data_IF_207252176319
#
_entry.id   IF_207252176319
#
_cell.length_a   1.000
_cell.length_b   1.000
_cell.length_c   1.000
_cell.angle_alpha   90.00
_cell.angle_beta   90.00
_cell.angle_gamma   90.00
#
_symmetry.space_group_name_H-M   'P 1'
#
loop_
_entity.id
_entity.type
_entity.pdbx_description
1 polymer ?
#
# COMPACT_ATOMS: atom_id res chain seq x y z
N UNK A 1 -39.54 63.64 55.99
CA UNK A 1 -40.22 63.31 55.05
C UNK A 1 -38.94 62.96 54.03
N UNK A 2 -38.72 61.51 54.42
CA UNK A 2 -38.11 60.61 54.06
C UNK A 2 -38.50 59.56 52.44
N UNK A 3 -37.59 59.88 51.16
CA UNK A 3 -38.29 59.55 49.78
C UNK A 3 -36.61 58.14 49.88
N UNK A 4 -37.18 57.06 50.21
CA UNK A 4 -36.40 55.87 49.51
C UNK A 4 -36.55 55.56 48.17
N UNK A 5 -35.53 55.90 47.91
CA UNK A 5 -35.42 55.50 46.46
C UNK A 5 -34.51 53.82 46.07
N UNK A 6 -35.50 52.82 45.46
CA UNK A 6 -35.42 51.56 44.99
C UNK A 6 -34.37 51.68 44.19
N UNK A 7 -32.98 51.37 43.91
CA UNK A 7 -32.30 50.53 43.03
C UNK A 7 -32.89 49.34 42.63
N UNK A 8 -33.27 49.25 41.35
CA UNK A 8 -33.69 48.08 40.53
C UNK A 8 -31.92 47.24 39.67
N UNK A 9 -31.40 46.41 40.27
CA UNK A 9 -30.30 45.64 39.74
C UNK A 9 -30.63 44.96 38.56
N UNK A 10 -30.25 45.36 37.43
CA UNK A 10 -30.78 44.36 36.68
C UNK A 10 -29.73 43.40 36.44
N UNK A 11 -29.99 42.21 36.55
CA UNK A 11 -29.00 40.48 36.47
C UNK A 11 -29.08 40.36 34.85
N UNK A 12 -28.09 40.46 33.99
CA UNK A 12 -28.14 40.32 32.68
C UNK A 12 -27.39 38.83 32.80
N UNK A 13 -28.54 37.62 32.43
CA UNK A 13 -28.21 36.52 32.03
C UNK A 13 -27.03 36.43 30.67
N UNK A 14 -25.97 36.35 30.87
CA UNK A 14 -25.21 35.85 29.33
C UNK A 14 -25.18 34.63 29.07
N UNK A 15 -26.38 34.34 28.30
CA UNK A 15 -26.23 32.86 27.73
C UNK A 15 -25.46 32.54 26.87
N UNK A 16 -24.37 31.65 27.20
CA UNK A 16 -22.62 31.26 26.35
C UNK A 16 -23.76 29.89 25.77
N UNK A 17 -23.98 30.33 24.71
CA UNK A 17 -24.41 29.47 23.62
C UNK A 17 -23.21 28.87 23.00
N UNK A 18 -23.18 27.38 23.74
CA UNK A 18 -21.83 26.85 23.38
C UNK A 18 -22.16 26.75 22.28
N UNK A 19 -21.14 26.71 21.14
CA UNK A 19 -21.70 25.93 19.63
C UNK A 19 -21.16 24.96 19.84
N UNK A 20 -21.77 24.01 19.09
CA UNK A 20 -21.69 22.58 18.79
C UNK A 20 -20.21 22.31 18.36
N UNK A 21 -19.54 21.85 19.27
CA UNK A 21 -17.81 21.13 19.10
C UNK A 21 -18.51 20.25 17.56
N UNK A 22 -18.72 20.26 16.84
CA UNK A 22 -18.18 18.95 15.52
C UNK A 22 -17.23 18.15 16.20
N UNK A 23 -17.71 17.19 16.39
CA UNK A 23 -16.82 15.83 16.34
C UNK A 23 -15.73 15.76 15.19
N UNK A 24 -14.69 16.41 14.56
CA UNK A 24 -13.78 16.19 14.06
C UNK A 24 -13.35 14.31 13.64
N UNK A 25 -14.19 14.27 12.50
CA UNK A 25 -13.71 12.95 12.23
C UNK A 25 -12.30 12.15 12.47
N UNK A 26 -12.27 11.47 13.73
CA UNK A 26 -10.79 11.05 13.61
C UNK A 26 -10.27 10.01 12.87
N UNK A 27 -9.40 10.15 12.29
CA UNK A 27 -8.41 8.86 11.62
C UNK A 27 -7.78 7.99 12.61
N UNK A 28 -8.06 6.81 12.67
CA UNK A 28 -7.80 6.03 13.74
C UNK A 28 -7.03 4.26 12.39
N UNK A 29 -5.86 3.98 13.15
CA UNK A 29 -5.43 2.96 12.61
C UNK A 29 -5.70 1.54 13.84
N UNK A 30 -5.99 0.44 12.99
CA UNK A 30 -6.15 -0.75 13.72
C UNK A 30 -5.11 -2.07 13.82
N UNK A 31 -4.63 -2.42 14.32
CA UNK A 31 -3.51 -3.30 13.80
C UNK A 31 -4.72 -4.72 14.59
N UNK A 32 -4.23 -5.66 13.99
CA UNK A 32 -5.41 -6.95 13.90
C UNK A 32 -4.55 -8.20 13.33
N UNK A 33 -4.87 -9.44 13.48
CA UNK A 33 -4.18 -10.75 12.75
C UNK A 33 -5.70 -11.19 12.49
N UNK A 34 -4.95 -11.72 10.92
CA UNK A 34 -5.69 -12.72 9.99
C UNK A 34 -5.18 -14.34 9.92
N UNK A 35 -6.39 -15.10 10.55
CA UNK A 35 -6.25 -16.73 10.52
C UNK A 35 -5.66 -17.15 9.02
N UNK A 36 -4.90 -18.28 9.24
CA UNK A 36 -4.33 -18.81 7.99
C UNK A 36 -4.25 -20.16 8.48
N UNK A 37 -4.94 -20.41 7.04
CA UNK A 37 -4.70 -22.17 7.86
C UNK A 37 -3.58 -22.86 6.14
N UNK A 38 -3.70 -21.94 5.34
CA UNK A 38 -2.53 -21.98 4.25
C UNK A 38 -1.06 -21.72 4.59
N UNK A 39 -0.93 -20.78 5.79
CA UNK A 39 0.11 -20.67 6.49
C UNK A 39 0.28 -21.31 7.85
N UNK A 40 -0.76 -21.71 8.30
CA UNK A 40 -0.30 -22.37 9.52
C UNK A 40 -0.33 -21.12 10.58
N UNK A 41 -0.33 -20.52 10.55
CA UNK A 41 -0.52 -19.21 11.77
C UNK A 41 -1.17 -17.93 11.07
N UNK A 42 -1.19 -17.07 12.56
CA UNK A 42 -2.10 -16.33 11.98
C UNK A 42 -1.20 -14.84 11.53
N UNK A 43 -1.25 -14.06 10.53
CA UNK A 43 -0.65 -13.08 9.64
C UNK A 43 -1.23 -11.40 10.44
N UNK A 44 -0.25 -11.16 10.89
CA UNK A 44 -0.42 -9.26 11.54
C UNK A 44 -0.82 -8.44 9.86
N UNK A 45 -2.15 -7.70 10.78
CA UNK A 45 -1.77 -6.58 9.65
C UNK A 45 -2.50 -5.15 10.28
N UNK A 46 -2.13 -3.85 9.41
CA UNK A 46 -2.83 -2.45 10.25
C UNK A 46 -4.34 -2.23 8.87
N UNK A 47 -5.22 -1.81 9.33
CA UNK A 47 -5.92 -0.89 8.87
C UNK A 47 -5.84 0.77 8.94
N UNK A 48 -5.73 1.65 8.07
CA UNK A 48 -5.98 2.97 8.41
C UNK A 48 -7.40 2.96 7.43
N UNK A 49 -8.43 3.86 8.61
CA UNK A 49 -9.70 4.06 8.17
C UNK A 49 -9.82 5.19 7.98
N UNK A 50 -10.62 5.91 6.76
CA UNK A 50 -11.07 6.93 6.74
C UNK A 50 -11.50 7.80 7.47
N UNK A 51 -11.53 9.30 7.35
CA UNK A 51 -12.38 10.17 8.74
C UNK A 51 -13.88 9.89 8.18
N UNK A 52 -14.06 9.46 7.80
CA UNK A 52 -15.58 9.10 7.31
C UNK A 52 -16.42 7.73 7.59
N UNK A 53 -14.99 6.49 8.12
CA UNK A 53 -15.56 5.58 7.93
C UNK A 53 -16.66 5.51 9.31
N UNK A 54 -16.67 6.39 10.26
CA UNK A 54 -17.00 5.83 11.73
C UNK A 54 -18.67 7.20 11.67
N UNK A 55 -18.24 8.14 10.64
CA UNK A 55 -19.71 9.05 10.50
C UNK A 55 -20.82 8.21 9.84
N UNK A 56 -20.19 7.62 8.54
CA UNK A 56 -21.46 7.45 7.74
C UNK A 56 -21.37 5.83 7.46
N UNK A 57 -21.95 5.15 8.25
CA UNK A 57 -22.09 3.79 8.43
C UNK A 57 -22.18 2.90 7.67
N UNK A 58 -23.85 3.49 6.62
CA UNK A 58 -23.71 2.98 5.34
C UNK A 58 -22.55 3.05 4.05
N UNK A 59 -21.70 3.84 3.96
CA UNK A 59 -20.96 3.82 3.05
C UNK A 59 -19.80 2.70 3.04
N UNK A 60 -19.82 2.47 1.41
CA UNK A 60 -18.81 1.47 1.47
C UNK A 60 -17.41 1.80 0.98
N UNK A 61 -16.53 1.32 1.16
CA UNK A 61 -15.22 2.62 0.60
C UNK A 61 -14.33 0.83 -0.39
N UNK A 62 -13.31 1.93 -1.28
CA UNK A 62 -12.26 1.28 -1.87
C UNK A 62 -11.53 0.51 -1.05
N UNK A 63 -10.38 -0.34 -1.07
CA UNK A 63 -9.47 -0.70 -0.24
C UNK A 63 -8.23 -0.75 -1.43
N UNK A 64 -7.25 -0.08 -0.64
CA UNK A 64 -5.78 0.05 -0.87
C UNK A 64 -5.06 -1.19 -0.20
N UNK A 65 -4.23 -2.23 -0.78
CA UNK A 65 -3.08 -3.18 -0.38
C UNK A 65 -1.58 -2.14 -0.25
N UNK A 66 -1.29 -2.16 0.55
CA UNK A 66 -0.02 -1.24 0.77
C UNK A 66 0.55 -2.26 1.15
N UNK A 67 1.79 -2.55 0.44
CA UNK A 67 2.73 -3.76 0.96
C UNK A 67 4.43 -3.30 0.84
N UNK A 68 4.88 -3.44 2.70
CA UNK A 68 5.80 -3.28 3.11
C UNK A 68 7.26 -3.79 2.23
N UNK A 69 8.29 -2.92 2.52
CA UNK A 69 9.44 -3.38 2.29
C UNK A 69 10.49 -4.34 2.87
N UNK A 70 10.92 -4.92 2.46
CA UNK A 70 12.33 -6.23 3.51
C UNK A 70 12.96 -5.53 4.63
N UNK A 71 12.57 -6.31 5.62
CA UNK A 71 12.75 -5.61 6.71
C UNK A 71 12.03 -4.82 8.00
N UNK A 72 11.00 -4.23 7.09
CA UNK A 72 9.51 -3.90 7.63
C UNK A 72 8.34 -4.44 8.15
N UNK A 73 7.38 -4.70 8.58
CA UNK A 73 6.20 -4.97 8.40
C UNK A 73 4.87 -4.39 8.78
N UNK A 74 4.13 -4.80 8.98
CA UNK A 74 2.53 -4.30 9.04
C UNK A 74 2.21 -2.95 9.00
N UNK A 75 3.27 -2.39 10.48
CA UNK A 75 3.29 -0.66 11.08
C UNK A 75 3.78 -0.41 10.17
N UNK A 76 4.72 -0.45 9.29
CA UNK A 76 5.45 0.13 8.72
C UNK A 76 4.78 2.12 8.35
N UNK A 77 3.40 2.64 7.84
CA UNK A 77 3.26 3.36 7.88
C UNK A 77 3.62 4.18 9.29
N UNK A 78 2.76 3.66 10.37
CA UNK A 78 2.88 4.29 12.26
C UNK A 78 4.13 4.39 12.33
N UNK A 79 5.54 3.45 12.37
CA UNK A 79 6.91 3.75 12.64
C UNK A 79 7.02 4.76 12.21
N UNK A 80 7.23 5.29 10.49
CA UNK A 80 7.83 5.44 10.00
C UNK A 80 7.14 7.04 9.59
N UNK A 81 6.11 7.72 10.38
CA UNK A 81 5.25 8.93 10.43
C UNK A 81 4.29 8.87 9.14
N UNK A 82 4.90 7.78 8.39
CA UNK A 82 3.38 7.80 7.17
C UNK A 82 1.93 7.98 7.33
N UNK A 83 1.42 7.54 8.86
CA UNK A 83 -0.21 7.56 9.31
C UNK A 83 -0.20 9.32 9.53
N UNK A 84 0.94 9.85 9.84
CA UNK A 84 0.49 11.42 10.29
C UNK A 84 0.81 12.11 8.26
N UNK A 85 1.55 11.52 7.62
CA UNK A 85 1.25 11.95 6.01
C UNK A 85 -0.24 11.96 5.62
N UNK A 86 -0.75 10.17 5.62
CA UNK A 86 -1.68 9.99 4.89
C UNK A 86 -3.11 10.55 5.80
N UNK A 87 -2.65 11.02 6.86
CA UNK A 87 -4.09 11.73 7.95
C UNK A 87 -4.00 13.95 7.20
N UNK A 88 -2.58 14.23 6.97
CA UNK A 88 -2.59 15.08 6.80
C UNK A 88 -3.29 15.35 5.05
N UNK A 89 -3.18 14.47 4.08
CA UNK A 89 -3.70 14.14 2.78
C UNK A 89 -5.08 14.12 2.48
N UNK A 90 -5.54 13.57 3.87
CA UNK A 90 -7.22 13.56 4.33
C UNK A 90 -7.81 14.84 4.59
N UNK A 91 -7.01 15.70 5.80
CA UNK A 91 -7.78 16.29 6.46
C UNK A 91 -7.36 17.92 5.39
N UNK A 92 -6.52 17.42 4.98
CA UNK A 92 -6.65 18.84 3.57
C UNK A 92 -7.55 18.61 2.24
N UNK A 93 -8.33 18.01 2.23
CA UNK A 93 -8.75 16.96 0.88
C UNK A 93 -8.21 16.54 -0.31
N UNK A 94 -7.09 16.37 0.18
CA UNK A 94 -5.74 15.76 -1.14
C UNK A 94 -6.23 14.72 -1.35
N UNK A 95 -6.73 13.46 -0.58
CA UNK A 95 -7.15 12.48 -0.84
C UNK A 95 -8.42 12.09 -0.55
N UNK A 96 -9.34 10.90 -1.21
CA UNK A 96 -10.29 10.82 -1.32
C UNK A 96 -10.46 9.36 0.08
N UNK A 97 -12.24 9.37 0.34
CA UNK A 97 -11.78 8.19 1.29
C UNK A 97 -11.65 6.76 0.68
N UNK A 98 -11.14 5.73 1.26
CA UNK A 98 -10.50 4.77 0.87
C UNK A 98 -10.04 3.96 2.35
N UNK A 99 -10.03 2.49 2.11
CA UNK A 99 -9.56 2.00 3.35
C UNK A 99 -7.88 2.18 2.94
N UNK A 100 -6.69 1.80 3.75
CA UNK A 100 -5.18 1.61 3.63
C UNK A 100 -4.81 0.21 4.73
N UNK A 101 -4.62 -0.66 3.55
CA UNK A 101 -4.38 -2.08 4.93
C UNK A 101 -3.19 -2.57 4.47
N UNK A 102 -2.12 -2.92 5.28
CA UNK A 102 -0.77 -3.12 5.65
C UNK A 102 -0.77 -4.59 6.10
N UNK A 103 -0.64 -5.67 4.87
CA UNK A 103 -0.07 -6.60 5.95
C UNK A 103 1.18 -6.94 5.82
N UNK A 104 1.62 -7.47 7.01
CA UNK A 104 2.65 -8.58 7.36
C UNK A 104 3.20 -9.76 6.25
N UNK A 105 4.27 -9.67 5.76
CA UNK A 105 4.68 -10.68 4.97
C UNK A 105 6.12 -10.98 5.21
N UNK A 106 6.68 -10.84 6.50
CA UNK A 106 8.19 -10.90 6.53
C UNK A 106 9.19 -11.04 5.93
N UNK A 107 9.80 -12.00 4.42
CA UNK A 107 10.54 -11.65 3.62
C UNK A 107 9.96 -12.70 2.54
N UNK A 108 8.77 -12.84 1.91
CA UNK A 108 8.78 -13.64 1.44
C UNK A 108 8.52 -13.40 -0.02
N UNK A 109 8.60 -11.77 -0.24
CA UNK A 109 8.38 -11.03 -1.44
C UNK A 109 6.97 -11.20 -1.98
N UNK A 110 6.03 -11.34 -1.09
CA UNK A 110 4.30 -11.44 -1.37
C UNK A 110 4.10 -12.59 -2.77
N UNK A 111 5.29 -13.95 -2.27
CA UNK A 111 4.94 -15.20 -3.52
C UNK A 111 5.47 -16.55 -2.54
N UNK A 112 4.54 -17.58 -3.22
CA UNK A 112 4.83 -18.53 -2.78
C UNK A 112 6.63 -19.08 -3.05
N UNK A 113 6.86 -19.75 -1.73
CA UNK A 113 8.38 -20.29 -1.95
C UNK A 113 8.67 -21.25 -3.24
N UNK A 114 9.91 -21.19 -3.91
CA UNK A 114 9.88 -22.49 -4.72
C UNK A 114 9.78 -23.26 -4.13
N UNK A 115 10.04 -24.26 -2.91
CA UNK A 115 9.62 -24.99 -2.15
C UNK A 115 9.07 -25.23 -1.70
N UNK A 116 7.62 -24.57 -1.84
CA UNK A 116 5.74 -24.49 -1.51
C UNK A 116 6.05 -24.28 0.05
N UNK A 117 7.15 -23.94 1.01
CA UNK A 117 7.07 -24.00 2.61
C UNK A 117 6.25 -23.11 2.76
N UNK A 118 6.45 -21.78 2.43
CA UNK A 118 5.41 -20.39 2.48
C UNK A 118 5.11 -20.57 1.01
N UNK A 119 3.28 -20.22 1.33
CA UNK A 119 2.57 -19.98 0.66
C UNK A 119 1.74 -18.48 0.43
N UNK A 120 2.63 -17.44 0.89
CA UNK A 120 2.15 -16.48 0.85
C UNK A 120 0.94 -15.75 0.02
N UNK A 121 1.29 -15.67 -1.44
CA UNK A 121 0.34 -15.45 -2.65
C UNK A 121 -0.69 -16.22 -2.21
N UNK A 122 -0.92 -17.69 -2.48
CA UNK A 122 -2.10 -18.36 -2.06
C UNK A 122 -2.94 -17.83 -1.11
N UNK A 123 -1.80 -17.73 0.20
CA UNK A 123 -2.75 -16.67 1.53
C UNK A 123 -3.31 -15.49 1.36
N UNK A 124 -2.33 -14.94 0.66
CA UNK A 124 -2.91 -13.46 0.10
C UNK A 124 -4.22 -13.11 -0.52
N UNK A 125 -4.40 -14.37 -1.97
CA UNK A 125 -5.66 -14.24 -2.18
C UNK A 125 -6.85 -15.09 -2.27
N UNK A 126 -6.43 -16.22 -1.72
CA UNK A 126 -7.51 -16.77 -1.37
C UNK A 126 -7.75 -17.18 0.26
N UNK A 127 -7.26 -16.26 1.44
CA UNK A 127 -7.93 -15.42 2.75
C UNK A 127 -7.29 -14.77 3.55
N UNK A 128 -6.66 -13.69 2.81
CA UNK A 128 -6.28 -12.55 3.48
C UNK A 128 -7.42 -11.09 2.84
N UNK A 129 -7.87 -11.73 1.25
CA UNK A 129 -8.56 -10.58 1.03
C UNK A 129 -9.97 -10.35 0.81
N UNK A 130 -10.20 -11.95 1.29
CA UNK A 130 -11.86 -12.16 1.52
C UNK A 130 -12.06 -11.85 2.83
N UNK A 131 -11.00 -11.99 3.78
CA UNK A 131 -11.45 -11.55 5.39
C UNK A 131 -11.15 -9.88 5.66
N UNK A 132 -10.45 -9.13 4.98
CA UNK A 132 -10.62 -7.88 5.16
C UNK A 132 -11.97 -7.37 3.90
N UNK A 133 -12.45 -7.81 2.99
CA UNK A 133 -13.65 -7.44 2.25
C UNK A 133 -14.80 -8.11 3.35
N UNK A 134 -14.90 -8.87 4.36
CA UNK A 134 -15.98 -9.06 5.36
C UNK A 134 -15.66 -8.74 6.49
N UNK A 135 -14.38 -8.31 7.20
CA UNK A 135 -14.57 -7.64 8.18
C UNK A 135 -14.93 -5.97 8.09
N UNK A 136 -14.80 -5.63 7.04
CA UNK A 136 -14.11 -4.00 6.43
C UNK A 136 -15.39 -3.68 5.50
N UNK A 137 -15.85 -2.66 6.17
CA UNK A 137 -17.02 -1.71 4.81
C UNK A 137 -16.52 -1.30 3.83
N UNK A 138 -16.08 -2.68 2.51
CA UNK A 138 -15.12 -2.58 1.59
C UNK A 138 -16.22 -2.44 0.29
N UNK A 139 -16.01 -1.81 -0.63
CA UNK A 139 -17.00 -1.75 -2.08
C UNK A 139 -16.46 -3.26 -2.30
N UNK A 140 -17.00 -3.96 -2.91
CA UNK A 140 -16.88 -5.71 -3.61
C UNK A 140 -16.05 -5.13 -5.00
N UNK A 141 -15.15 -6.46 -5.30
CA UNK A 141 -14.75 -6.16 -7.04
C UNK A 141 -13.67 -5.62 -7.02
N UNK A 142 -13.24 -5.82 -8.32
CA UNK A 142 -12.23 -5.64 -9.10
C UNK A 142 -11.94 -3.92 -8.85
N UNK A 143 -13.01 -2.83 -9.63
CA UNK A 143 -13.32 -1.56 -9.41
C UNK A 143 -12.16 -1.03 -8.39
N UNK A 144 -12.71 -1.93 -6.99
CA UNK A 144 -12.70 -0.76 -5.94
C UNK A 144 -11.54 -1.68 -5.21
N UNK A 145 -10.32 -2.20 -5.87
CA UNK A 145 -9.55 -3.09 -5.66
C UNK A 145 -8.15 -2.19 -5.98
N UNK A 146 -7.43 -1.56 -5.25
CA UNK A 146 -5.69 -1.31 -6.15
C UNK A 146 -4.89 -2.09 -4.41
N UNK A 147 -3.76 -1.97 -5.27
CA UNK A 147 -2.72 -2.41 -4.70
C UNK A 147 -1.07 -2.06 -4.77
N UNK A 148 -0.75 -1.49 -4.38
CA UNK A 148 0.72 -0.89 -4.24
C UNK A 148 1.87 -1.61 -3.14
N UNK A 149 3.22 -1.02 -3.03
CA UNK A 149 3.94 -1.26 -2.68
C UNK A 149 5.34 -0.83 -2.63
N UNK A 150 6.37 -0.52 -1.33
CA UNK A 150 7.74 -0.33 -1.83
C UNK A 150 8.36 -1.15 -1.15
N UNK A 151 9.82 -1.02 -2.05
CA UNK A 151 10.80 -2.07 -2.41
C UNK A 151 10.22 -3.47 -2.90
N UNK A 152 10.46 -4.79 -1.76
CA UNK A 152 10.17 -5.97 -1.86
C UNK A 152 8.64 -5.71 -2.12
N UNK A 153 7.77 -5.08 -1.68
CA UNK A 153 5.99 -4.86 -1.29
C UNK A 153 5.79 -4.35 -2.92
N UNK A 154 6.72 -3.38 -3.70
CA UNK A 154 6.82 -3.08 -4.91
C UNK A 154 6.85 -4.08 -6.03
N UNK A 155 7.63 -4.98 -5.78
CA UNK A 155 7.66 -6.18 -6.39
C UNK A 155 6.80 -7.09 -5.86
N UNK A 156 6.25 -7.34 -5.06
CA UNK A 156 4.88 -8.03 -4.31
C UNK A 156 3.82 -7.47 -5.22
N UNK A 157 3.86 -6.45 -5.44
CA UNK A 157 2.42 -5.36 -6.10
C UNK A 157 2.18 -5.84 -7.90
N UNK A 158 4.00 -5.49 -8.06
CA UNK A 158 3.60 -5.85 -9.52
C UNK A 158 3.49 -7.41 -9.74
N UNK A 159 3.93 -8.21 -9.35
CA UNK A 159 3.60 -9.36 -9.37
C UNK A 159 2.28 -9.94 -9.23
N UNK A 160 1.59 -9.39 -8.16
CA UNK A 160 0.31 -9.67 -7.97
C UNK A 160 -0.78 -9.49 -8.73
N UNK A 161 -0.38 -8.21 -9.18
CA UNK A 161 -1.50 -7.46 -10.24
C UNK A 161 -0.94 -7.72 -11.51
N UNK A 162 0.00 -7.74 -11.95
CA UNK A 162 0.75 -8.57 -13.22
C UNK A 162 -0.10 -9.95 -13.65
N UNK A 163 -0.16 -10.73 -12.68
CA UNK A 163 -0.12 -12.29 -12.58
C UNK A 163 -1.83 -12.79 -12.54
N UNK A 164 -2.38 -11.36 -11.59
CA UNK A 164 -4.40 -11.36 -11.22
C UNK A 164 -4.75 -9.88 -11.77
N UNK A 165 -4.71 -9.71 -12.93
CA UNK A 165 -4.73 -8.62 -13.44
C UNK A 165 -6.76 -8.04 -13.50
N UNK A 166 -7.28 -9.64 -13.31
CA UNK A 166 -8.41 -9.72 -12.78
C UNK A 166 -8.93 -8.88 -11.77
N UNK A 167 -8.29 -8.93 -10.36
CA UNK A 167 -8.89 -8.94 -9.27
C UNK A 167 -8.36 -7.24 -8.66
N UNK A 168 -7.57 -6.55 -9.77
CA UNK A 168 -7.64 -5.23 -9.31
C UNK A 168 -7.23 -4.18 -10.17
N UNK A 169 -7.69 -2.82 -9.91
CA UNK A 169 -7.99 -2.19 -10.67
C UNK A 169 -6.49 -1.19 -10.96
N UNK A 170 -5.85 -1.13 -10.08
CA UNK A 170 -4.57 -0.15 -9.71
C UNK A 170 -3.95 -0.45 -9.52
N UNK A 171 -2.38 -0.75 -9.95
CA UNK A 171 -1.25 -1.58 -9.22
C UNK A 171 0.01 0.08 -9.05
N UNK A 172 0.37 0.03 -8.08
CA UNK A 172 1.62 1.19 -8.01
C UNK A 172 2.56 0.07 -7.18
N UNK A 173 4.17 0.46 -7.73
CA UNK A 173 5.07 0.18 -7.42
C UNK A 173 5.96 1.54 -7.28
N UNK A 174 6.96 1.81 -5.72
CA UNK A 174 7.50 2.55 -5.22
C UNK A 174 9.13 2.47 -4.87
N UNK A 175 9.44 2.60 -5.93
CA UNK A 175 10.96 1.96 -5.58
C UNK A 175 11.61 0.44 -5.84
N UNK A 176 10.15 -0.10 -6.50
CA UNK A 176 10.30 -1.59 -6.50
C UNK A 176 11.36 -2.25 -6.69
N UNK A 177 11.85 -3.89 -5.80
CA UNK A 177 12.82 -4.49 -6.13
C UNK A 177 13.00 -5.50 -7.72
N UNK A 178 12.83 -4.40 -8.58
CA UNK A 178 13.04 -4.97 -10.12
C UNK A 178 14.62 -5.24 -10.17
N UNK A 179 14.96 -6.36 -10.71
CA UNK A 179 16.61 -6.83 -11.19
C UNK A 179 16.28 -7.48 -12.45
N UNK A 180 17.24 -6.95 -13.50
CA UNK A 180 16.75 -6.81 -15.03
C UNK A 180 17.49 -8.23 -14.93
N UNK A 181 18.34 -8.73 -14.09
CA UNK A 181 19.10 -10.17 -14.45
C UNK A 181 19.06 -10.86 -12.95
N UNK A 182 19.02 -12.09 -13.08
CA UNK A 182 19.30 -12.83 -11.65
C UNK A 182 20.61 -12.67 -11.03
N UNK A 183 20.51 -11.95 -9.54
CA UNK A 183 21.80 -11.75 -9.14
C UNK A 183 22.29 -12.96 -8.76
N UNK A 184 23.75 -12.65 -9.32
CA UNK A 184 24.58 -13.65 -9.09
C UNK A 184 24.91 -13.64 -7.51
N UNK A 185 24.71 -14.89 -6.78
CA UNK A 185 24.79 -14.80 -5.51
C UNK A 185 26.83 -15.41 -4.65
N UNK A 186 27.18 -14.29 -4.89
CA UNK A 186 28.58 -14.56 -4.25
C UNK A 186 28.81 -14.52 -2.89
N UNK A 187 29.58 -15.49 -1.89
CA UNK A 187 29.49 -15.76 -0.37
C UNK A 187 30.59 -15.16 0.00
N UNK A 188 30.72 -13.60 0.01
CA UNK A 188 31.75 -12.75 0.36
C UNK A 188 31.62 -11.40 1.68
N UNK A 189 30.47 -11.45 2.08
CA UNK A 189 30.10 -10.40 3.25
C UNK A 189 28.64 -10.73 3.78
N UNK A 190 29.04 -10.55 5.13
CA UNK A 190 27.86 -10.80 5.90
C UNK A 190 26.42 -10.32 5.43
N UNK A 191 26.65 -8.97 4.85
CA UNK A 191 25.20 -8.38 4.35
C UNK A 191 24.49 -9.20 3.20
N UNK A 192 25.70 -9.75 2.14
CA UNK A 192 25.81 -10.22 1.00
C UNK A 192 24.78 -11.91 1.31
N UNK A 193 25.52 -12.08 2.58
CA UNK A 193 25.09 -13.77 2.88
C UNK A 193 23.48 -13.59 3.55
N UNK A 194 23.04 -12.12 4.31
CA UNK A 194 22.20 -12.46 4.39
C UNK A 194 20.51 -11.91 3.30
N UNK A 195 21.12 -11.17 1.99
CA UNK A 195 20.52 -11.11 0.72
C UNK A 195 20.51 -12.24 0.39
N UNK A 196 21.28 -13.57 0.09
CA UNK A 196 21.22 -14.53 -0.31
C UNK A 196 20.55 -15.25 0.47
N UNK A 197 20.74 -15.38 1.43
CA UNK A 197 19.14 -16.12 2.30
C UNK A 197 18.22 -16.09 1.83
N UNK A 198 17.79 -14.61 2.15
CA UNK A 198 15.84 -14.12 1.79
C UNK A 198 15.75 -14.87 0.54
N UNK A 199 16.70 -15.04 -0.50
CA UNK A 199 16.49 -15.17 -2.24
C UNK A 199 16.34 -16.48 -2.03
N UNK A 200 17.30 -16.94 -1.26
CA UNK A 200 17.19 -18.69 -1.25
C UNK A 200 16.15 -19.00 -0.99
N UNK A 201 15.70 -18.80 0.40
CA UNK A 201 14.39 -19.13 1.02
C UNK A 201 13.54 -18.95 0.36
N UNK A 202 13.25 -18.12 -0.62
CA UNK A 202 12.15 -17.55 -1.64
C UNK A 202 12.04 -18.50 -3.11
N UNK A 203 13.42 -18.18 -3.80
CA UNK A 203 13.31 -18.30 -5.06
C UNK A 203 14.39 -19.76 -5.59
N UNK A 204 14.73 -20.67 -4.24
CA UNK A 204 15.37 -22.05 -4.44
C UNK A 204 17.71 -21.49 -3.69
N UNK A 205 17.73 -22.55 -3.19
CA UNK A 205 19.16 -22.62 -3.22
C UNK A 205 20.13 -23.28 -3.69
N UNK A 206 20.49 -23.43 -4.74
CA UNK A 206 21.06 -22.12 -5.84
C UNK A 206 19.24 -21.89 -6.07
N UNK A 207 19.34 -20.25 -6.90
CA UNK A 207 18.38 -19.58 -7.31
C UNK A 207 17.68 -20.48 -8.06
N UNK A 208 16.69 -20.46 -8.57
CA UNK A 208 16.27 -21.44 -9.52
C UNK A 208 15.66 -20.22 -10.55
N UNK A 209 16.35 -20.14 -11.54
CA UNK A 209 16.23 -19.13 -12.93
C UNK A 209 14.98 -19.51 -13.82
N UNK A 210 14.40 -20.56 -13.94
CA UNK A 210 12.75 -20.73 -14.40
C UNK A 210 11.66 -20.41 -13.15
N UNK A 211 11.89 -20.41 -11.79
CA UNK A 211 10.91 -19.65 -11.26
C UNK A 211 11.08 -18.80 -10.57
N UNK A 212 12.21 -17.80 -10.60
CA UNK A 212 12.65 -16.34 -10.66
C UNK A 212 11.95 -16.47 -11.93
N UNK A 213 11.86 -15.85 -13.17
CA UNK A 213 11.39 -15.89 -14.24
C UNK A 213 9.88 -15.86 -14.27
N UNK A 214 9.01 -17.12 -13.57
CA UNK A 214 8.07 -17.25 -13.49
C UNK A 214 6.87 -15.86 -12.68
N UNK A 215 7.93 -15.56 -12.01
CA UNK A 215 7.32 -15.09 -10.71
C UNK A 215 7.90 -13.18 -11.07
N UNK A 216 9.39 -13.30 -11.76
CA UNK A 216 9.78 -11.83 -12.13
C UNK A 216 8.77 -10.55 -13.02
N UNK A 217 8.28 -9.56 -12.21
CA UNK A 217 7.43 -8.47 -12.48
C UNK A 217 7.89 -8.06 -14.01
N UNK A 218 9.04 -8.34 -14.50
CA UNK A 218 9.56 -7.61 -15.97
C UNK A 218 9.02 -8.98 -16.91
N UNK A 219 9.05 -10.06 -16.46
CA UNK A 219 8.67 -11.06 -17.34
C UNK A 219 7.48 -11.37 -17.52
N UNK A 220 6.60 -11.17 -16.25
CA UNK A 220 5.18 -11.29 -16.23
C UNK A 220 4.34 -9.75 -17.17
N UNK A 221 5.41 -9.08 -17.17
CA UNK A 221 5.11 -7.61 -18.15
C UNK A 221 5.03 -7.34 -19.32
N UNK A 222 5.64 -9.00 -20.08
CA UNK A 222 5.27 -9.28 -21.48
C UNK A 222 4.75 -9.68 -21.59
N UNK A 223 3.92 -10.38 -21.32
CA UNK A 223 2.92 -11.68 -21.36
C UNK A 223 1.73 -11.41 -20.79
N UNK A 224 1.47 -10.66 -19.93
CA UNK A 224 0.31 -10.49 -19.36
C UNK A 224 -0.43 -9.76 -20.31
N UNK A 225 -2.17 -9.87 -20.09
CA UNK A 225 -3.06 -9.02 -20.36
C UNK A 225 -2.98 -7.58 -19.04
N UNK A 226 -2.45 -6.83 -19.47
CA UNK A 226 -2.39 -5.05 -18.73
C UNK A 226 -3.78 -3.94 -19.36
N UNK A 227 -4.41 -4.29 -20.23
CA UNK A 227 -4.91 -2.97 -20.90
C UNK A 227 -6.10 -2.52 -19.88
N UNK A 228 -6.70 -3.36 -18.93
CA UNK A 228 -7.53 -2.84 -18.25
C UNK A 228 -6.91 -2.09 -16.78
N UNK A 229 -5.76 -2.34 -16.85
CA UNK A 229 -5.46 -2.24 -15.30
C UNK A 229 -4.25 -0.98 -14.94
N UNK A 230 -4.45 0.05 -14.62
CA UNK A 230 -3.83 1.12 -14.49
C UNK A 230 -2.85 0.68 -13.74
N UNK A 231 -1.68 1.22 -13.83
CA UNK A 231 -0.51 1.12 -13.41
C UNK A 231 0.57 2.20 -13.04
N UNK A 232 1.65 2.62 -11.98
CA UNK A 232 1.95 3.66 -11.02
C UNK A 232 3.32 3.00 -11.26
N UNK A 233 4.39 3.67 -11.71
CA UNK A 233 5.30 3.40 -11.12
C UNK A 233 6.86 4.51 -10.81
N UNK A 234 7.41 4.15 -9.75
CA UNK A 234 8.36 5.37 -9.73
C UNK A 234 9.52 4.52 -9.00
N UNK A 235 10.76 5.76 -9.14
CA UNK A 235 12.33 5.01 -8.16
C UNK A 235 12.93 6.47 -8.34
N UNK A 236 13.94 6.26 -7.03
CA UNK A 236 14.87 7.47 -7.03
C UNK A 236 15.88 7.31 -7.98
N UNK A 237 16.23 8.07 -8.47
CA UNK A 237 17.83 7.83 -9.53
C UNK A 237 18.49 8.06 -8.98
N UNK A 238 18.93 6.97 -7.63
CA UNK A 238 19.97 7.36 -6.87
C UNK A 238 20.08 6.40 -6.16
N UNK A 239 19.00 5.14 -6.56
CA UNK A 239 18.66 3.85 -5.50
C UNK A 239 20.26 3.07 -5.46
N UNK A 240 19.94 3.50 -3.82
CA UNK A 240 21.65 2.52 -2.92
C UNK A 240 20.92 0.75 -3.43
N UNK A 241 20.18 0.88 -4.61
CA UNK A 241 20.47 -0.99 -5.06
C UNK A 241 20.46 -1.24 -6.65
N UNK A 242 20.24 0.09 -6.66
CA UNK A 242 20.14 -0.24 -8.42
C UNK A 242 18.12 -0.02 -9.00
N UNK A 243 17.73 -0.44 -8.25
CA UNK A 243 16.55 -0.75 -8.74
C UNK A 243 15.46 0.31 -10.07
N UNK A 244 16.31 1.49 -10.23
CA UNK A 244 15.84 2.61 -10.99
C UNK A 244 16.11 1.74 -12.51
N UNK A 245 17.24 1.24 -12.59
CA UNK A 245 17.36 0.27 -13.62
C UNK A 245 16.14 -0.89 -13.99
N UNK A 246 16.13 -1.51 -13.01
CA UNK A 246 14.98 -2.02 -12.89
C UNK A 246 13.68 -1.60 -13.45
N UNK A 247 13.10 -0.35 -12.84
CA UNK A 247 12.24 0.40 -13.06
C UNK A 247 12.08 0.85 -14.44
N UNK A 248 13.02 1.63 -14.78
CA UNK A 248 13.54 2.09 -16.53
C UNK A 248 13.06 0.77 -17.51
N UNK A 249 13.46 -0.66 -17.13
CA UNK A 249 13.22 -2.00 -18.01
C UNK A 249 12.08 -1.86 -17.89
N UNK A 250 11.02 -1.77 -16.87
CA UNK A 250 9.81 -1.83 -17.05
C UNK A 250 9.14 -1.00 -17.67
N UNK A 251 9.31 0.14 -17.59
CA UNK A 251 8.78 1.22 -18.64
C UNK A 251 8.87 1.07 -20.16
N UNK A 252 10.12 0.51 -20.09
CA UNK A 252 10.30 0.14 -21.58
C UNK A 252 9.61 -1.02 -22.21
N UNK A 253 9.41 -1.85 -21.32
CA UNK A 253 8.56 -3.11 -21.56
C UNK A 253 6.85 -2.56 -21.69
N UNK A 254 6.37 -1.98 -21.03
CA UNK A 254 5.03 -1.94 -20.99
C UNK A 254 4.73 -0.48 -22.23
N UNK A 255 5.85 0.30 -22.49
CA UNK A 255 5.77 1.17 -23.28
C UNK A 255 5.88 0.39 -24.92
N UNK A 256 6.56 -0.84 -25.02
CA UNK A 256 6.66 -1.26 -26.48
C UNK A 256 5.47 -2.08 -26.53
N UNK A 257 4.82 -2.25 -25.43
CA UNK A 257 2.72 -3.09 -25.33
C UNK A 257 2.50 -1.95 -25.92
N UNK A 258 2.63 -1.12 -25.51
CA UNK A 258 0.93 0.29 -25.63
C UNK A 258 0.48 0.10 -24.55
N UNK A 259 0.72 -0.59 -22.91
CA UNK A 259 0.31 -0.45 -21.74
C UNK A 259 0.35 0.73 -21.56
N UNK A 260 -0.93 1.79 -21.28
CA UNK A 260 -0.90 2.87 -20.33
C UNK A 260 -0.47 2.75 -19.16
N UNK A 261 0.59 3.82 -18.65
CA UNK A 261 0.94 3.53 -17.09
C UNK A 261 1.50 5.08 -16.65
N UNK A 262 1.76 5.01 -15.83
CA UNK A 262 2.52 6.08 -15.23
C UNK A 262 3.61 6.09 -15.08
N UNK A 263 5.03 6.70 -15.29
CA UNK A 263 6.29 6.38 -14.64
C UNK A 263 7.04 7.70 -14.34
N UNK A 264 8.13 7.54 -13.40
CA UNK A 264 8.20 8.28 -12.99
C UNK A 264 9.67 8.10 -12.67
N UNK A 265 11.05 9.03 -12.58
CA UNK A 265 11.99 9.15 -11.91
C UNK A 265 12.66 10.53 -11.24
N UNK A 266 12.14 10.19 -9.84
CA UNK A 266 12.58 11.43 -9.25
C UNK A 266 14.09 11.53 -8.33
N UNK A 267 14.65 12.42 -8.33
CA UNK A 267 15.84 12.80 -7.58
C UNK A 267 15.69 12.17 -5.79
N UNK A 268 16.62 11.13 -5.34
CA UNK A 268 17.00 10.37 -3.86
C UNK A 268 16.89 9.00 -4.69
N UNK A 269 17.48 8.47 -3.31
CA UNK A 269 17.79 7.15 -2.47
C UNK A 269 16.39 6.25 -2.00
N UNK A 270 17.03 5.20 -1.73
CA UNK A 270 15.92 4.35 -1.43
C UNK A 270 15.88 4.30 0.14
N UNK A 271 15.14 5.27 0.45
CA UNK A 271 15.10 5.28 2.13
C UNK A 271 13.83 6.37 2.09
N UNK A 272 13.08 5.93 3.57
CA UNK A 272 12.14 7.07 4.19
C UNK A 272 11.73 8.38 3.66
N UNK A 273 13.03 9.11 3.21
CA UNK A 273 12.81 10.39 2.77
C UNK A 273 12.22 10.56 1.56
N UNK A 274 12.59 10.07 0.41
CA UNK A 274 12.14 9.49 -0.85
C UNK A 274 10.62 8.91 -0.58
N UNK A 275 10.52 7.97 0.12
CA UNK A 275 8.69 7.48 0.58
C UNK A 275 7.98 8.34 0.75
N UNK A 276 8.76 9.23 1.91
CA UNK A 276 7.87 10.24 2.39
C UNK A 276 7.40 11.60 1.72
N UNK A 277 8.19 12.31 0.23
CA UNK A 277 8.11 12.70 -0.42
C UNK A 277 6.98 12.39 -1.79
N UNK A 278 7.17 11.55 -2.01
CA UNK A 278 6.11 10.68 -2.81
C UNK A 278 5.38 9.83 -2.58
N UNK A 279 4.96 9.25 -1.61
CA UNK A 279 3.77 8.60 -1.33
C UNK A 279 2.59 9.37 -1.56
N UNK A 280 2.20 10.51 -1.59
CA UNK A 280 1.71 11.13 -1.98
C UNK A 280 1.18 10.68 -3.22
N UNK A 281 1.81 11.01 -4.07
CA UNK A 281 1.48 10.96 -5.31
C UNK A 281 0.79 9.71 -5.72
N UNK A 282 1.55 8.88 -5.43
CA UNK A 282 1.23 7.10 -5.74
C UNK A 282 -0.01 6.71 -5.32
N UNK A 283 -0.82 7.38 -3.77
CA UNK A 283 -2.00 7.60 -2.69
C UNK A 283 -3.52 7.96 -3.66
N UNK A 284 -2.70 9.01 -4.15
CA UNK A 284 -3.69 9.94 -5.47
C UNK A 284 -4.21 9.13 -6.62
N UNK A 285 -3.07 8.76 -7.21
CA UNK A 285 -3.27 7.74 -8.07
C UNK A 285 -4.04 6.56 -7.90
N UNK A 286 -4.30 5.72 -6.56
CA UNK A 286 -4.91 5.13 -6.86
C UNK A 286 -6.33 5.69 -6.85
N UNK A 287 -6.44 7.12 -5.66
CA UNK A 287 -7.59 7.82 -5.34
C UNK A 287 -8.30 7.88 -6.78
N UNK A 288 -8.08 8.54 -7.56
CA UNK A 288 -8.25 8.72 -9.21
C UNK A 288 -8.72 7.58 -9.72
N UNK A 289 -7.77 6.47 -9.14
CA UNK A 289 -8.11 5.57 -10.09
C UNK A 289 -9.67 4.19 -9.72
N UNK A 290 -10.13 4.48 -8.29
CA UNK A 290 -11.17 4.28 -7.55
C UNK A 290 -12.17 5.27 -8.39
N UNK A 291 -12.02 6.40 -8.65
CA UNK A 291 -12.74 7.32 -8.97
C UNK A 291 -14.07 6.71 -10.08
N UNK A 292 -12.75 7.07 -11.23
CA UNK A 292 -13.00 6.81 -12.52
C UNK A 292 -13.54 5.62 -12.64
N UNK A 293 -13.51 4.55 -11.88
CA UNK A 293 -14.31 3.32 -11.90
C UNK A 293 -15.53 3.47 -11.48
N UNK A 294 -16.23 4.59 -10.62
CA UNK A 294 -16.80 4.39 -10.01
C UNK A 294 -18.53 5.15 -10.97
N UNK A 295 -17.51 6.15 -11.86
CA UNK A 295 -18.67 6.40 -12.68
C UNK A 295 -19.41 5.66 -14.18
N UNK A 296 -18.79 4.28 -14.04
CA UNK A 296 -19.19 3.41 -15.17
C UNK A 296 -20.05 2.24 -14.48
#
# INVERSE_FOLDING_TARGET
MNKSGRVAAAVLFLSCLAAPQTLRASIRAECLSASSKILGHPVAYCVMLPPSYDTEKARRYPVLYLLHGLGDNEQMLIHSGGFNLVQDLWERHQLGDFLIVTPDAGSSFYINSRDGRLRYEDFFLHEFLPQIEQRYRTRFGRASRGIAGISMGGYGALHLGFRHPELFASVGAHSAALLEKLPTVTISDSRQTARSRILGDVFGSPLDPVFWKQNDPLALARTANLSALKIYIDCGSEDDFGFEDGAAALDKVLSSRRVPHEFHLYPGGHNWVYVAEHLPALLQFHFRSFESASRH
#
